data_IF_474926118362
#
_entry.id   IF_474926118362
#
_cell.length_a   1.000
_cell.length_b   1.000
_cell.length_c   1.000
_cell.angle_alpha   90.00
_cell.angle_beta   90.00
_cell.angle_gamma   90.00
#
_symmetry.space_group_name_H-M   'P 1'
#
loop_
_entity.id
_entity.type
_entity.pdbx_description
1 polymer ?
#
# COMPACT_ATOMS: atom_id res chain seq x y z
N UNK A 1 2.42 -2.11 9.98
CA UNK A 1 2.39 -2.87 11.32
C UNK A 1 1.26 -4.17 10.72
N UNK A 2 0.27 -3.69 10.04
CA UNK A 2 -1.05 -5.17 9.48
C UNK A 2 -0.56 -5.88 8.86
N UNK A 3 -0.27 -5.64 7.19
CA UNK A 3 0.22 -6.61 6.26
C UNK A 3 1.14 -7.38 6.49
N UNK A 4 2.78 -6.70 6.66
CA UNK A 4 3.55 -7.32 6.37
C UNK A 4 3.67 -8.41 7.43
N UNK A 5 3.08 -8.75 8.57
CA UNK A 5 3.38 -9.91 9.68
C UNK A 5 2.29 -10.91 9.75
N UNK A 6 1.14 -10.67 8.58
CA UNK A 6 0.43 -11.76 8.50
C UNK A 6 0.44 -12.00 6.99
N UNK A 7 0.60 -11.46 5.97
CA UNK A 7 1.44 -11.77 4.85
C UNK A 7 2.26 -12.71 4.85
N UNK A 8 3.41 -12.52 5.47
CA UNK A 8 4.86 -13.24 5.05
C UNK A 8 5.48 -13.52 6.60
N UNK A 9 6.08 -12.88 7.61
CA UNK A 9 6.43 -13.20 8.41
C UNK A 9 5.75 -14.39 8.71
N UNK A 10 4.32 -14.58 9.74
CA UNK A 10 3.85 -14.79 10.38
C UNK A 10 3.64 -16.65 9.30
N UNK A 11 3.40 -16.87 8.03
CA UNK A 11 3.03 -17.70 7.66
C UNK A 11 4.94 -18.26 7.53
N UNK A 12 5.81 -17.92 7.53
CA UNK A 12 7.15 -18.22 7.63
C UNK A 12 7.18 -18.89 8.68
N UNK A 13 7.12 -18.02 10.22
CA UNK A 13 7.39 -18.45 11.41
C UNK A 13 6.55 -19.89 11.82
N UNK A 14 5.27 -19.86 11.12
CA UNK A 14 4.29 -21.09 11.46
C UNK A 14 5.21 -22.03 10.47
N UNK A 15 5.47 -21.92 9.38
CA UNK A 15 6.10 -23.13 8.77
C UNK A 15 7.37 -23.69 9.36
N UNK A 16 8.09 -22.94 9.78
CA UNK A 16 9.71 -23.17 10.79
C UNK A 16 9.04 -24.11 11.85
N UNK A 17 8.03 -23.42 12.36
CA UNK A 17 7.86 -23.92 13.46
C UNK A 17 7.51 -25.28 13.54
N UNK A 18 6.88 -25.73 12.50
CA UNK A 18 6.24 -26.84 12.05
C UNK A 18 7.37 -27.45 11.61
N UNK A 19 8.07 -27.30 10.96
CA UNK A 19 9.70 -27.89 10.33
C UNK A 19 10.61 -28.69 11.59
N UNK A 20 10.77 -27.91 12.94
CA UNK A 20 11.26 -27.55 14.14
C UNK A 20 12.70 -26.75 14.18
N UNK A 21 12.24 -25.87 12.86
CA UNK A 21 13.60 -24.34 13.18
C UNK A 21 13.78 -24.14 14.08
N UNK A 22 15.27 -23.92 14.09
CA UNK A 22 15.68 -23.47 16.01
C UNK A 22 15.55 -21.67 15.59
N UNK A 23 15.83 -21.28 16.86
CA UNK A 23 16.17 -19.51 17.22
C UNK A 23 16.53 -18.61 15.72
N UNK A 24 17.96 -19.07 15.90
CA UNK A 24 18.34 -18.15 14.72
C UNK A 24 17.77 -18.41 13.07
N UNK A 25 17.07 -19.02 12.50
CA UNK A 25 16.28 -19.52 11.82
C UNK A 25 14.78 -18.53 11.88
N UNK A 26 14.13 -18.69 12.63
CA UNK A 26 13.31 -18.19 13.11
C UNK A 26 13.68 -16.10 13.07
N UNK A 27 14.82 -16.00 13.88
CA UNK A 27 14.82 -14.83 13.38
C UNK A 27 15.21 -14.29 12.19
N UNK A 28 15.87 -14.93 10.82
CA UNK A 28 15.85 -14.79 9.93
C UNK A 28 14.55 -14.66 9.13
N UNK A 29 13.51 -15.87 9.22
CA UNK A 29 12.40 -15.15 8.68
C UNK A 29 11.73 -13.95 9.04
N UNK A 30 12.07 -13.30 10.19
CA UNK A 30 11.31 -12.27 11.09
C UNK A 30 12.39 -11.40 10.06
N UNK A 31 13.35 -10.97 10.18
CA UNK A 31 14.26 -10.10 9.59
C UNK A 31 14.40 -10.06 7.95
N UNK A 32 13.79 -11.52 7.29
CA UNK A 32 13.56 -11.34 5.48
C UNK A 32 11.78 -10.72 5.40
N UNK A 33 11.18 -11.23 6.39
CA UNK A 33 9.67 -11.17 6.02
C UNK A 33 9.17 -9.74 6.42
N UNK A 34 9.68 -9.19 7.53
CA UNK A 34 9.21 -7.76 6.97
C UNK A 34 9.43 -6.93 6.16
N UNK A 35 10.73 -6.64 6.12
CA UNK A 35 10.85 -5.84 4.79
C UNK A 35 10.35 -6.27 3.22
N UNK A 36 10.12 -7.80 3.22
CA UNK A 36 9.50 -8.15 2.09
C UNK A 36 7.64 -7.67 2.36
N UNK A 37 7.11 -7.95 3.25
CA UNK A 37 5.98 -7.47 3.65
C UNK A 37 5.69 -5.82 3.42
N UNK A 38 6.80 -5.60 4.12
CA UNK A 38 6.55 -3.97 3.44
C UNK A 38 6.46 -3.29 2.46
N UNK A 39 7.82 -3.87 1.71
CA UNK A 39 7.85 -3.80 -0.05
C UNK A 39 6.57 -4.38 -0.94
N UNK A 40 5.78 -5.12 -0.23
CA UNK A 40 4.79 -5.36 -0.67
C UNK A 40 3.78 -4.92 -0.75
N UNK A 41 3.24 -4.35 0.53
CA UNK A 41 2.37 -3.06 0.41
C UNK A 41 2.69 -1.81 0.23
N UNK A 42 3.90 -1.46 -0.07
CA UNK A 42 4.17 -0.29 -0.94
C UNK A 42 3.81 -0.51 -2.88
N UNK A 43 4.31 -1.41 -2.96
CA UNK A 43 3.86 -1.81 -4.43
C UNK A 43 1.98 -2.25 -4.51
N UNK A 44 1.36 -2.65 -3.60
CA UNK A 44 0.52 -2.85 -3.95
C UNK A 44 -0.52 -1.45 -3.78
N UNK A 45 -0.11 -0.36 -3.20
CA UNK A 45 -0.66 0.92 -2.66
C UNK A 45 -0.33 1.41 -4.07
N UNK A 46 0.63 1.27 -5.16
CA UNK A 46 1.21 2.18 -5.98
C UNK A 46 0.13 1.36 -7.21
N UNK A 47 0.04 -0.17 -7.08
CA UNK A 47 -0.58 -0.56 -8.47
C UNK A 47 -2.36 -0.42 -7.96
N UNK A 48 -2.80 -0.24 -6.93
CA UNK A 48 -3.95 0.26 -6.32
C UNK A 48 -4.34 1.52 -7.04
N UNK A 49 -3.56 2.59 -7.08
CA UNK A 49 -3.27 3.91 -7.87
C UNK A 49 -3.43 4.30 -9.06
N UNK A 50 -2.44 3.35 -9.43
CA UNK A 50 -1.46 3.61 -10.99
C UNK A 50 -1.98 2.01 -11.88
N UNK A 51 -2.48 0.99 -11.30
CA UNK A 51 -2.19 0.18 -11.96
C UNK A 51 -3.46 -0.03 -13.15
N UNK A 52 -3.31 -1.34 -14.13
CA UNK A 52 -4.47 -0.98 -15.25
C UNK A 52 -5.20 -1.96 -14.73
N UNK A 53 -6.37 -1.37 -14.28
CA UNK A 53 -7.52 -2.38 -13.67
C UNK A 53 -8.00 -3.31 -14.57
N UNK A 54 -8.08 -3.76 -15.82
CA UNK A 54 -7.90 -5.29 -16.43
C UNK A 54 -6.84 -6.03 -16.26
N UNK A 55 -5.70 -5.33 -15.61
CA UNK A 55 -4.75 -6.65 -14.90
C UNK A 55 -4.87 -6.98 -13.38
N UNK A 56 -5.22 -5.96 -12.54
CA UNK A 56 -5.05 -6.09 -11.20
C UNK A 56 -6.71 -6.60 -10.94
N UNK A 57 -7.55 -6.19 -11.75
CA UNK A 57 -8.91 -7.24 -11.36
C UNK A 57 -9.67 -6.38 -10.60
N UNK A 58 -9.12 -4.87 -10.03
CA UNK A 58 -10.03 -3.87 -9.32
C UNK A 58 -10.28 -2.76 -9.35
N UNK A 59 -11.08 -1.82 -9.43
CA UNK A 59 -11.15 -0.19 -9.47
C UNK A 59 -9.97 0.09 -8.72
N UNK A 60 -9.23 1.15 -9.59
CA UNK A 60 -8.27 2.04 -8.87
C UNK A 60 -8.50 3.11 -7.71
N UNK A 61 -9.55 3.11 -7.62
CA UNK A 61 -10.10 4.39 -6.47
C UNK A 61 -10.23 4.16 -5.78
N UNK A 62 -10.48 2.74 -4.96
CA UNK A 62 -10.65 1.99 -3.34
C UNK A 62 -10.16 2.97 -2.12
N UNK A 63 -8.86 3.23 -2.22
CA UNK A 63 -8.30 3.89 -1.46
C UNK A 63 -7.66 5.18 -1.28
N UNK A 64 -7.92 6.34 -2.24
CA UNK A 64 -8.48 7.55 -2.90
C UNK A 64 -10.24 7.42 -1.94
N UNK A 65 -11.12 6.67 -2.40
CA UNK A 65 -12.52 7.15 -2.20
C UNK A 65 -12.76 6.81 -0.71
N UNK A 66 -11.70 5.79 -0.32
CA UNK A 66 -11.63 5.35 1.16
C UNK A 66 -10.80 6.47 2.30
N UNK A 67 -10.12 7.54 1.43
CA UNK A 67 -9.11 8.17 2.06
C UNK A 67 -8.03 7.31 3.10
N UNK A 68 -7.62 6.48 2.27
CA UNK A 68 -6.44 5.29 3.05
C UNK A 68 -5.06 6.47 3.54
N UNK A 69 -4.39 6.62 4.41
CA UNK A 69 -3.72 7.09 5.09
C UNK A 69 -2.53 5.82 4.05
N UNK A 70 -2.26 6.15 2.91
CA UNK A 70 -1.17 5.38 2.02
C UNK A 70 0.10 5.70 2.38
N UNK A 71 1.58 4.93 2.04
CA UNK A 71 2.68 5.65 2.03
C UNK A 71 2.76 6.84 0.99
N UNK A 72 2.09 6.34 0.31
CA UNK A 72 2.06 6.83 -1.33
C UNK A 72 1.69 8.77 -1.11
N UNK A 73 0.53 8.54 -0.51
CA UNK A 73 -0.34 9.85 0.05
C UNK A 73 0.79 10.72 1.09
N UNK A 74 1.27 10.06 1.92
CA UNK A 74 2.56 10.62 3.16
C UNK A 74 3.55 11.24 2.30
N UNK A 75 3.88 10.46 1.38
CA UNK A 75 5.59 11.29 0.74
C UNK A 75 4.80 12.51 -0.71
N UNK A 76 3.75 11.97 -1.32
CA UNK A 76 3.12 13.30 -1.78
C UNK A 76 3.05 14.33 -0.99
N UNK A 77 2.42 14.24 0.13
CA UNK A 77 1.83 15.61 1.04
C UNK A 77 2.87 15.99 0.87
N UNK A 78 4.60 15.26 1.66
CA UNK A 78 5.23 15.77 2.26
C UNK A 78 6.46 16.89 0.75
N UNK A 79 6.02 16.37 -0.01
CA UNK A 79 6.75 16.77 -1.52
C UNK A 79 5.87 18.11 -2.14
N UNK A 80 4.45 17.98 -2.33
CA UNK A 80 3.78 18.82 -2.49
C UNK A 80 3.38 20.47 -2.61
N UNK A 81 3.37 21.10 -3.15
CA UNK A 81 2.93 22.40 -2.91
C UNK A 81 1.87 22.84 -2.23
N UNK A 82 1.32 24.07 -1.85
CA UNK A 82 -0.34 24.78 -1.23
C UNK A 82 -1.21 24.16 -2.17
N UNK A 83 -0.71 24.65 -3.52
CA UNK A 83 -2.01 24.28 -4.31
C UNK A 83 -2.36 22.89 -4.63
N UNK A 84 -1.72 21.97 -4.76
CA UNK A 84 -1.36 20.51 -4.93
C UNK A 84 -1.86 19.74 -3.81
N UNK A 85 -1.92 20.32 -2.71
CA UNK A 85 -2.52 19.81 -1.42
C UNK A 85 -4.07 19.99 -1.48
N UNK A 86 -4.51 21.19 -1.50
CA UNK A 86 -5.74 22.01 -1.85
C UNK A 86 -6.20 20.99 -2.66
N UNK A 87 -5.83 20.88 -3.87
CA UNK A 87 -6.74 20.08 -4.99
C UNK A 87 -6.96 18.16 -4.24
N UNK A 88 -5.77 17.88 -3.88
CA UNK A 88 -5.93 16.61 -3.20
C UNK A 88 -7.11 16.44 -1.73
N UNK A 89 -6.92 17.42 -1.04
CA UNK A 89 -7.89 17.91 -0.32
C UNK A 89 -9.77 17.62 -0.74
N UNK A 90 -9.72 18.51 -2.27
CA UNK A 90 -10.46 18.48 -2.63
C UNK A 90 -11.30 17.25 -2.98
N UNK A 91 -10.48 15.97 -3.42
CA UNK A 91 -10.48 14.76 -4.18
C UNK A 91 -10.74 13.64 -3.30
N UNK A 92 -9.65 13.53 -2.15
CA UNK A 92 -9.22 13.01 -1.22
C UNK A 92 -11.24 12.26 -0.27
N UNK A 93 -11.48 11.08 -0.38
CA UNK A 93 -12.35 10.82 0.73
C UNK A 93 -14.13 10.91 -0.42
N UNK A 94 -14.19 11.26 -1.41
CA UNK A 94 -15.01 11.74 -2.11
C UNK A 94 -15.36 10.27 -2.64
N UNK A 95 -16.86 9.77 -2.37
CA UNK A 95 -17.35 8.67 -2.92
C UNK A 95 -17.75 8.04 -4.55
N UNK A 96 -18.27 9.51 -4.69
CA UNK A 96 -18.46 9.79 -6.84
C UNK A 96 -17.09 10.13 -7.27
N UNK A 97 -16.01 10.07 -7.02
CA UNK A 97 -15.11 10.12 -7.66
C UNK A 97 -15.01 9.38 -9.06
N UNK A 98 -14.96 10.00 -10.51
CA UNK A 98 -15.21 9.89 -11.32
C UNK A 98 -13.77 9.73 -12.06
N UNK A 99 -13.10 8.77 -13.58
CA UNK A 99 -12.30 9.01 -13.83
C UNK A 99 -11.30 10.40 -14.61
N UNK A 100 -12.09 11.42 -14.37
CA UNK A 100 -11.63 12.74 -14.24
C UNK A 100 -10.31 12.97 -13.03
N UNK A 101 -11.28 12.84 -11.90
CA UNK A 101 -11.43 12.74 -10.71
C UNK A 101 -9.95 12.06 -10.28
N UNK A 102 -9.97 10.88 -10.65
CA UNK A 102 -8.64 9.94 -10.71
C UNK A 102 -7.58 10.40 -11.42
N UNK A 103 -8.16 10.74 -12.31
CA UNK A 103 -6.67 11.37 -13.46
C UNK A 103 -6.33 12.61 -12.18
N UNK A 104 -7.11 13.29 -11.82
CA UNK A 104 -6.30 14.79 -10.97
C UNK A 104 -5.26 14.21 -10.02
N UNK A 105 -6.05 13.25 -9.40
CA UNK A 105 -5.61 13.05 -8.31
C UNK A 105 -3.94 11.92 -8.90
N UNK A 106 -4.12 11.49 -9.81
CA UNK A 106 -2.57 10.61 -10.31
C UNK A 106 -1.68 11.40 -10.87
N UNK A 107 -1.92 12.77 -11.37
CA UNK A 107 -1.26 13.93 -11.69
C UNK A 107 -0.43 14.62 -10.67
N UNK A 108 -1.07 14.70 -9.61
CA UNK A 108 -0.39 15.25 -8.30
C UNK A 108 0.27 14.14 -7.34
N UNK A 109 0.56 13.01 -7.47
CA UNK A 109 0.11 11.71 -6.90
C UNK A 109 1.69 11.31 -7.50
#
# INVERSE_FOLDING_TARGET
YKTAKYTVEQPLLIGGALAGAGGRLREGYSAYGLPLGEAFQLRDDLLGLFGDPGRTGKANADDVCGHRPTALLAETWRVAGDDDRDRLRALLGRRDLDEDGLHAVRDVM
#
